data_IF_483718578909
#
_entry.id   IF_483718578909
#
_cell.length_a   1.000
_cell.length_b   1.000
_cell.length_c   1.000
_cell.angle_alpha   90.00
_cell.angle_beta   90.00
_cell.angle_gamma   90.00
#
_symmetry.space_group_name_H-M   'P 1'
#
loop_
_entity.id
_entity.type
_entity.pdbx_description
1 polymer ?
#
# COMPACT_ATOMS: atom_id res chain seq x y z
N UNK A 1 -35.41 -8.18 18.19
CA UNK A 1 -34.51 -7.78 18.65
C UNK A 1 -33.57 -7.63 17.11
N UNK A 2 -33.05 -6.75 16.13
CA UNK A 2 -32.83 -6.54 15.09
C UNK A 2 -31.18 -6.99 15.18
N UNK A 3 -31.02 -8.50 14.59
CA UNK A 3 -29.95 -8.99 14.34
C UNK A 3 -28.47 -7.74 13.81
N UNK A 4 -27.70 -7.41 14.87
CA UNK A 4 -27.05 -6.64 14.10
C UNK A 4 -25.45 -7.26 13.59
N UNK A 5 -25.79 -7.02 12.29
CA UNK A 5 -24.77 -7.26 10.98
C UNK A 5 -23.52 -6.57 11.13
N UNK A 6 -22.90 -6.46 12.50
CA UNK A 6 -21.51 -5.58 12.29
C UNK A 6 -20.72 -6.58 12.27
N UNK A 7 -19.59 -6.69 11.29
CA UNK A 7 -18.89 -7.52 11.02
C UNK A 7 -17.82 -7.23 12.60
N UNK A 8 -16.97 -7.95 13.21
CA UNK A 8 -15.99 -7.46 14.31
C UNK A 8 -14.79 -7.51 13.86
N UNK A 9 -13.99 -6.29 13.70
CA UNK A 9 -12.90 -5.80 13.11
C UNK A 9 -12.13 -5.22 14.23
N UNK A 10 -11.21 -5.83 14.34
CA UNK A 10 -9.83 -5.71 15.12
C UNK A 10 -8.30 -5.03 14.78
N UNK A 11 -7.85 -3.81 14.52
CA UNK A 11 -6.86 -3.00 13.82
C UNK A 11 -5.65 -3.91 14.71
N UNK A 12 -4.72 -3.91 13.53
CA UNK A 12 -3.46 -4.62 14.19
C UNK A 12 -2.38 -3.14 13.90
N UNK A 13 -1.22 -3.38 15.27
CA UNK A 13 -0.75 -1.77 14.75
C UNK A 13 0.61 -2.64 14.46
N UNK A 14 0.75 -2.07 13.17
CA UNK A 14 2.28 -2.70 12.43
C UNK A 14 3.29 -1.40 12.71
N UNK A 15 2.68 -0.34 13.04
CA UNK A 15 3.98 0.79 14.09
C UNK A 15 5.20 0.43 14.17
N UNK A 16 5.43 -0.83 14.55
CA UNK A 16 7.22 -1.32 14.59
C UNK A 16 8.00 -1.52 13.16
N UNK A 17 7.04 -1.63 12.15
CA UNK A 17 7.73 -2.53 11.31
C UNK A 17 7.99 -1.57 10.30
N UNK A 18 7.44 0.32 10.45
CA UNK A 18 8.19 0.93 9.65
C UNK A 18 9.64 1.04 9.53
N UNK A 19 9.99 1.59 8.29
CA UNK A 19 11.68 2.14 8.18
C UNK A 19 11.38 2.37 7.34
N UNK A 20 10.92 3.56 6.71
CA UNK A 20 11.63 4.70 6.20
C UNK A 20 12.68 6.03 6.74
N UNK A 21 13.29 6.15 5.71
CA UNK A 21 14.64 6.79 6.32
C UNK A 21 14.80 8.26 7.22
N UNK A 22 15.22 8.19 8.35
CA UNK A 22 15.13 9.17 9.39
C UNK A 22 16.34 9.63 8.88
N UNK A 23 15.45 10.96 8.15
CA UNK A 23 16.66 12.39 8.44
C UNK A 23 16.53 12.94 6.66
N UNK A 24 17.92 13.57 6.88
CA UNK A 24 18.05 14.29 5.71
C UNK A 24 18.59 13.22 4.08
N UNK A 25 17.07 12.98 3.75
CA UNK A 25 16.70 12.24 2.63
C UNK A 25 17.94 12.77 1.03
N UNK A 26 18.72 11.97 0.34
CA UNK A 26 19.36 12.32 -0.41
C UNK A 26 18.95 11.66 -1.68
N UNK A 27 19.23 12.55 -2.81
CA UNK A 27 18.59 12.19 -3.93
C UNK A 27 17.43 12.58 -4.34
N UNK A 28 17.20 12.62 -5.44
CA UNK A 28 16.04 13.03 -6.30
C UNK A 28 14.46 12.24 -5.94
N UNK A 29 14.98 11.24 -6.61
CA UNK A 29 13.72 9.62 -6.21
C UNK A 29 13.01 9.67 -4.54
N UNK A 30 13.91 9.70 -3.48
CA UNK A 30 13.64 9.76 -2.53
C UNK A 30 12.69 10.61 -1.85
N UNK A 31 13.17 12.10 -2.51
CA UNK A 31 12.34 13.33 -2.03
C UNK A 31 10.84 13.10 -2.63
N UNK A 32 10.94 12.53 -3.76
CA UNK A 32 9.86 12.18 -4.47
C UNK A 32 8.63 11.78 -3.99
N UNK A 33 9.36 10.30 -3.41
CA UNK A 33 8.58 9.78 -2.43
C UNK A 33 7.82 10.07 -1.61
N UNK A 34 8.60 11.08 -0.53
CA UNK A 34 8.09 11.09 0.84
C UNK A 34 7.33 12.05 0.24
N UNK A 35 7.38 13.17 -0.90
CA UNK A 35 6.77 14.10 -1.21
C UNK A 35 5.27 13.43 -1.01
N UNK A 36 4.96 12.52 -1.96
CA UNK A 36 4.07 11.81 -2.40
C UNK A 36 3.37 11.00 -0.71
N UNK A 37 4.28 10.21 -0.56
CA UNK A 37 3.81 9.84 0.96
C UNK A 37 3.02 10.75 1.85
N UNK A 38 3.52 12.19 1.96
CA UNK A 38 2.90 13.07 2.72
C UNK A 38 1.51 13.38 2.42
N UNK A 39 1.42 13.56 1.36
CA UNK A 39 -0.23 13.66 0.80
C UNK A 39 -0.95 12.38 1.28
N UNK A 40 -0.34 11.15 1.53
CA UNK A 40 -1.37 10.01 1.84
C UNK A 40 -2.37 10.41 3.55
N UNK A 41 -3.60 9.96 3.74
CA UNK A 41 -4.49 9.89 5.02
C UNK A 41 -3.64 9.55 6.15
N UNK A 42 -3.95 10.28 7.28
CA UNK A 42 -3.38 9.96 8.31
C UNK A 42 -4.17 9.47 9.64
N UNK A 43 -3.60 8.60 10.47
CA UNK A 43 -4.32 8.52 11.73
C UNK A 43 -5.61 7.37 11.48
N UNK A 44 -6.79 7.15 12.11
CA UNK A 44 -7.41 7.03 11.92
C UNK A 44 -8.61 7.07 10.63
N UNK A 45 -9.06 5.93 9.60
CA UNK A 45 -9.58 5.95 8.21
C UNK A 45 -10.57 4.80 8.40
N UNK A 46 -11.53 5.20 7.81
CA UNK A 46 -13.01 4.29 7.55
C UNK A 46 -13.04 4.25 5.87
N UNK A 47 -13.06 2.74 5.20
CA UNK A 47 -12.99 2.74 3.78
C UNK A 47 -14.11 1.42 4.08
N UNK A 48 -15.32 1.55 2.83
CA UNK A 48 -16.08 0.34 2.73
C UNK A 48 -16.36 0.29 4.44
N UNK A 49 -16.50 0.73 5.07
CA UNK A 49 -17.46 0.54 6.58
C UNK A 49 -15.90 -0.31 7.66
N UNK A 50 -14.96 -0.23 6.99
CA UNK A 50 -13.83 -1.42 7.38
C UNK A 50 -12.68 0.16 8.36
N UNK A 51 -12.82 -0.19 9.32
CA UNK A 51 -11.85 0.73 10.38
C UNK A 51 -10.01 0.44 9.90
N UNK A 52 -9.35 1.20 9.54
CA UNK A 52 -7.70 0.99 9.81
C UNK A 52 -7.23 2.07 10.30
N UNK A 53 -6.35 2.04 10.79
CA UNK A 53 -4.97 3.28 11.24
C UNK A 53 -4.37 3.43 10.24
N UNK A 54 -4.21 4.55 9.53
CA UNK A 54 -2.79 5.08 8.82
C UNK A 54 -1.41 5.49 9.84
N UNK A 55 -0.54 5.17 9.72
CA UNK A 55 0.88 5.67 10.39
C UNK A 55 0.58 7.46 10.89
N UNK A 56 1.00 7.89 12.05
CA UNK A 56 0.59 9.40 12.66
C UNK A 56 2.35 9.91 12.23
N UNK A 57 3.68 9.26 12.04
CA UNK A 57 5.05 9.97 12.25
C UNK A 57 5.79 10.16 11.05
N UNK A 58 6.79 10.71 10.83
CA UNK A 58 7.23 10.73 9.58
C UNK A 58 8.26 9.48 8.80
N UNK A 59 8.58 8.26 9.76
CA UNK A 59 8.15 7.10 9.02
C UNK A 59 7.54 6.03 9.43
N UNK A 60 6.19 6.23 8.15
CA UNK A 60 5.06 5.77 7.74
C UNK A 60 4.64 4.78 7.22
N UNK A 61 5.82 4.07 6.85
CA UNK A 61 5.68 3.17 5.63
C UNK A 61 6.61 2.14 5.56
N UNK A 62 6.33 0.87 4.94
CA UNK A 62 7.17 -0.26 4.93
C UNK A 62 7.80 -0.01 3.75
N UNK A 63 8.60 -0.15 3.42
CA UNK A 63 9.71 -0.39 2.21
C UNK A 63 10.20 -1.61 2.12
N UNK A 64 9.66 -2.31 1.09
CA UNK A 64 10.42 -3.42 0.27
C UNK A 64 11.20 -3.22 -0.62
N UNK A 65 12.49 -3.71 -0.84
CA UNK A 65 13.68 -3.12 -1.60
C UNK A 65 14.70 -4.35 -2.15
N UNK A 66 15.08 -4.20 -3.19
CA UNK A 66 16.32 -5.44 -3.58
C UNK A 66 16.79 -6.10 -2.07
N UNK A 67 16.91 -5.28 -1.50
CA UNK A 67 17.89 -5.53 -0.43
C UNK A 67 17.27 -6.42 1.10
N UNK A 68 15.77 -6.36 1.02
CA UNK A 68 14.88 -6.41 2.13
C UNK A 68 13.62 -6.45 1.04
N UNK A 69 13.25 -7.72 0.54
CA UNK A 69 12.45 -8.42 -0.37
C UNK A 69 11.09 -8.89 0.25
N UNK A 70 10.97 -9.16 1.83
CA UNK A 70 9.73 -9.31 2.66
C UNK A 70 9.70 -8.42 4.15
N UNK A 71 8.41 -8.32 4.00
CA UNK A 71 7.75 -7.83 5.17
C UNK A 71 6.89 -8.92 6.09
N UNK A 72 7.37 -9.63 7.02
CA UNK A 72 6.30 -10.39 7.87
C UNK A 72 5.50 -9.92 8.86
N UNK A 73 4.33 -9.94 8.62
CA UNK A 73 3.18 -9.15 9.69
C UNK A 73 2.34 -10.53 10.29
N UNK A 74 3.14 -10.61 11.61
CA UNK A 74 2.27 -11.61 12.75
C UNK A 74 0.92 -11.40 13.03
N UNK A 75 -0.18 -11.95 13.07
CA UNK A 75 -1.11 -11.69 13.14
C UNK A 75 -2.03 -12.53 14.46
N UNK A 76 -3.00 -12.33 15.18
CA UNK A 76 -3.25 -13.09 16.39
C UNK A 76 -4.97 -13.02 15.98
N UNK A 77 -5.19 -14.34 15.92
CA UNK A 77 -6.42 -14.70 16.44
C UNK A 77 -7.03 -15.25 14.52
N UNK A 78 -8.47 -15.58 15.03
CA UNK A 78 -8.99 -15.82 13.43
C UNK A 78 -10.01 -14.90 12.74
N UNK A 79 -9.31 -14.70 11.79
CA UNK A 79 -10.28 -13.91 10.61
C UNK A 79 -10.82 -14.54 9.52
N UNK A 80 -12.07 -14.07 9.03
CA UNK A 80 -12.99 -14.77 7.87
C UNK A 80 -12.32 -13.91 6.97
N UNK A 81 -12.19 -12.79 6.73
CA UNK A 81 -11.26 -12.13 5.59
C UNK A 81 -10.38 -11.41 6.19
N UNK A 82 -9.52 -11.48 5.16
CA UNK A 82 -8.54 -10.13 5.23
C UNK A 82 -8.09 -9.17 3.73
N UNK A 83 -8.62 -7.78 4.33
CA UNK A 83 -8.66 -6.58 3.25
C UNK A 83 -7.50 -5.97 3.36
N UNK A 84 -6.83 -5.85 2.28
CA UNK A 84 -5.14 -5.20 1.73
C UNK A 84 -5.93 -3.90 0.79
N UNK A 85 -5.15 -2.59 1.40
CA UNK A 85 -5.13 -1.71 0.51
C UNK A 85 -3.62 -1.24 -0.04
N UNK A 86 -3.70 -1.65 -1.78
CA UNK A 86 -2.66 -1.72 -2.37
C UNK A 86 -3.39 -0.33 -3.49
N UNK A 87 -1.46 0.29 -3.97
CA UNK A 87 -1.64 0.85 -5.28
C UNK A 87 -0.25 0.99 -5.87
N UNK A 88 -0.18 0.53 -7.02
CA UNK A 88 1.26 0.53 -7.71
C UNK A 88 1.11 2.05 -8.47
N UNK A 89 1.94 2.56 -8.42
CA UNK A 89 2.50 3.60 -9.17
C UNK A 89 4.26 3.49 -9.70
N UNK A 90 4.59 4.24 -10.66
CA UNK A 90 5.66 4.94 -11.33
C UNK A 90 5.09 6.17 -11.23
N UNK A 91 7.26 6.66 -10.33
CA UNK A 91 7.35 7.68 -10.29
C UNK A 91 7.83 8.61 -11.79
N UNK A 92 7.62 9.63 -12.14
CA UNK A 92 8.03 10.44 -13.15
C UNK A 92 9.24 10.07 -13.89
N UNK A 93 10.46 9.79 -13.25
CA UNK A 93 12.01 9.65 -14.39
C UNK A 93 12.02 7.96 -14.21
N UNK A 94 11.54 7.38 -13.51
CA UNK A 94 11.24 5.72 -13.89
C UNK A 94 10.03 5.37 -15.05
N UNK A 95 8.64 6.09 -15.67
CA UNK A 95 8.50 5.72 -16.42
C UNK A 95 8.51 4.43 -17.79
N UNK A 96 8.95 3.93 -17.66
CA UNK A 96 9.21 2.42 -18.73
C UNK A 96 7.51 2.49 -19.30
N UNK A 97 7.83 2.45 -20.71
CA UNK A 97 6.30 2.16 -20.92
C UNK A 97 6.73 0.62 -21.13
N UNK A 98 7.17 -0.15 -20.95
CA UNK A 98 7.15 -1.96 -21.17
C UNK A 98 6.82 -2.00 -19.98
N UNK A 99 6.75 -1.33 -18.55
CA UNK A 99 6.04 -1.90 -17.30
C UNK A 99 4.49 -1.58 -17.36
N UNK A 100 3.98 -2.13 -16.40
CA UNK A 100 3.20 -3.41 -16.48
C UNK A 100 1.44 -2.25 -16.79
N UNK A 101 1.71 -3.10 -18.28
CA UNK A 101 0.27 -3.10 -18.44
C UNK A 101 -0.85 -3.55 -17.64
N UNK A 102 -1.76 -2.25 -17.77
CA UNK A 102 -3.10 -2.78 -16.63
C UNK A 102 -3.69 -4.64 -16.95
N UNK A 103 -3.58 -4.81 -14.91
CA UNK A 103 -4.13 -6.08 -14.77
C UNK A 103 -3.02 -6.76 -14.84
N UNK A 104 -1.12 -6.76 -14.87
CA UNK A 104 -0.31 -7.28 -14.77
C UNK A 104 0.07 -7.55 -12.95
N UNK A 105 0.39 -8.65 -12.67
CA UNK A 105 0.95 -9.37 -11.35
C UNK A 105 2.05 -8.23 -11.09
N UNK A 106 1.81 -7.12 -10.27
CA UNK A 106 3.20 -6.22 -9.38
C UNK A 106 3.85 -6.57 -7.90
N UNK A 107 2.77 -7.86 -7.74
CA UNK A 107 3.94 -8.17 -5.91
C UNK A 107 2.18 -9.30 -5.54
N UNK A 108 2.60 -9.84 -4.65
CA UNK A 108 1.99 -10.70 -3.86
C UNK A 108 2.42 -11.08 -2.64
N UNK A 109 0.90 -11.13 -2.15
CA UNK A 109 1.03 -11.22 -0.73
C UNK A 109 0.90 -12.67 -0.02
N UNK A 110 1.74 -13.16 1.06
CA UNK A 110 2.04 -14.98 1.22
C UNK A 110 1.01 -14.62 2.80
N UNK A 111 0.38 -15.28 3.04
CA UNK A 111 -0.55 -15.51 4.18
C UNK A 111 -0.23 -16.97 4.69
N UNK A 112 0.97 -17.20 5.87
CA UNK A 112 1.24 -18.44 6.50
C UNK A 112 -0.25 -18.45 7.95
N UNK A 113 -0.84 -19.66 7.64
CA UNK A 113 -1.99 -19.99 9.03
C UNK A 113 -1.19 -20.59 9.72
N UNK A 114 -1.64 -20.92 11.27
CA UNK A 114 -0.80 -21.50 12.21
C UNK A 114 -0.94 -23.01 12.24
N UNK A 115 -1.61 -23.44 10.95
CA UNK A 115 -1.46 -25.10 10.96
C UNK A 115 -0.19 -25.07 9.74
N UNK A 116 0.29 -23.94 8.99
CA UNK A 116 1.25 -24.33 8.00
C UNK A 116 0.88 -24.03 6.66
N UNK A 117 -0.41 -24.05 6.91
CA UNK A 117 -1.04 -23.85 5.29
C UNK A 117 -0.60 -21.96 5.17
N UNK A 118 -0.13 -22.39 3.45
CA UNK A 118 0.16 -20.85 3.14
C UNK A 118 -1.25 -20.29 1.45
N UNK A 119 -1.49 -19.38 1.39
CA UNK A 119 -2.11 -18.69 0.46
C UNK A 119 -1.99 -17.35 0.36
N UNK A 120 -1.27 -17.44 -1.25
CA UNK A 120 -0.97 -16.63 -2.11
C UNK A 120 -1.94 -15.59 -3.04
N UNK A 121 -1.86 -14.22 -2.55
CA UNK A 121 -2.93 -13.10 -2.99
C UNK A 121 -2.44 -12.34 -4.03
N UNK A 122 -2.50 -12.28 -5.56
CA UNK A 122 -1.58 -11.65 -6.53
C UNK A 122 -2.40 -9.96 -6.16
N UNK A 123 -1.59 -9.40 -6.19
CA UNK A 123 -1.48 -7.12 -6.08
C UNK A 123 -1.13 -7.11 -8.38
N UNK A 124 -2.66 -6.72 -8.93
CA UNK A 124 -2.57 -5.98 -10.17
C UNK A 124 -2.49 -4.53 -9.95
N UNK A 125 -1.36 -4.04 -11.40
CA UNK A 125 -1.64 -3.08 -11.61
C UNK A 125 -2.87 -2.35 -11.71
N UNK A 126 -3.23 -1.40 -11.62
CA UNK A 126 -4.35 -0.49 -11.64
C UNK A 126 -3.74 0.79 -12.66
N UNK A 127 -4.17 0.73 -13.91
CA UNK A 127 -4.20 1.93 -14.68
C UNK A 127 -4.95 3.01 -14.50
N UNK A 128 -5.05 4.60 -13.81
CA UNK A 128 -6.11 5.66 -14.24
C UNK A 128 -5.29 6.03 -15.50
N UNK A 129 -6.40 6.17 -16.44
CA UNK A 129 -5.71 6.85 -17.67
C UNK A 129 -6.24 7.59 -17.34
N UNK A 130 -5.69 9.04 -16.99
CA UNK A 130 -5.55 10.54 -17.13
C UNK A 130 -5.37 10.90 -18.43
N UNK A 131 -5.95 10.96 -19.16
CA UNK A 131 -5.73 11.92 -20.86
C UNK A 131 -6.01 13.31 -20.22
N UNK A 132 -4.81 13.68 -20.00
CA UNK A 132 -4.48 15.21 -20.11
C UNK A 132 -4.76 15.47 -21.66
N UNK A 133 -4.79 16.06 -22.25
CA UNK A 133 -5.06 16.94 -23.32
C UNK A 133 -4.54 18.19 -23.27
N UNK A 134 -3.22 18.27 -23.29
CA UNK A 134 -2.73 19.85 -23.38
C UNK A 134 -3.09 20.23 -24.33
N UNK A 135 -4.11 21.16 -24.76
CA UNK A 135 -4.63 21.48 -25.99
C UNK A 135 -3.05 22.71 -26.08
N UNK A 136 -2.43 22.99 -27.01
CA UNK A 136 -1.06 23.93 -27.31
C UNK A 136 -2.32 24.61 -27.88
N UNK A 137 -2.30 26.02 -27.58
CA UNK A 137 -2.70 27.08 -29.06
C UNK A 137 -1.89 27.29 -30.12
N UNK A 138 -2.30 26.94 -31.24
CA UNK A 138 -1.29 27.37 -31.91
C UNK A 138 -1.49 28.85 -32.37
N UNK A 139 -0.54 29.70 -31.98
CA UNK A 139 -0.69 31.14 -32.31
C UNK A 139 -1.01 31.46 -34.08
#
# INVERSE_FOLDING_TARGET
MARRYGAAFKTVNISKLFNFPAGRIKGRWWKQLAEHLGGYPKGKQQSWGIPFAMGARRARTIIVSADRDEVTIRLSGRADYLCLLHEWRQLQEDEHWDDPTEGLVVGEYELTYSDGSTHVQPCRSTCTVRSTRKIIPRA
#
